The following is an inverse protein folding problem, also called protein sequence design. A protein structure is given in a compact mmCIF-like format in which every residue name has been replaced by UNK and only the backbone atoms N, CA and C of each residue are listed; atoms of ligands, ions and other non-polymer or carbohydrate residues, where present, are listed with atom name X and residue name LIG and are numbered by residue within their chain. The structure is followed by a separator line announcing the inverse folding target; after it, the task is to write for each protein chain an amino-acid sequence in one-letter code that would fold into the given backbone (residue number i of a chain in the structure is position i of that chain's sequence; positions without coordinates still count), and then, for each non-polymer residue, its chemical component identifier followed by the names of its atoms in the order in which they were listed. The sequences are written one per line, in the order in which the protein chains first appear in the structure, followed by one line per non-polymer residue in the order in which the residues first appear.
data_IF_604191652586
#
_entry.id   IF_604191652586
#
_cell.length_a   1.000
_cell.length_b   1.000
_cell.length_c   1.000
_cell.angle_alpha   90.00
_cell.angle_beta   90.00
_cell.angle_gamma   90.00
#
_symmetry.space_group_name_H-M   'P 1'
#
loop_
_entity.id
_entity.type
_entity.pdbx_description
1 polymer ?
#
# COMPACT_ATOMS: atom_id res chain seq x y z
N UNK A 1 12.03 -2.14 2.69
CA UNK A 1 11.07 -2.76 1.45
C UNK A 1 11.99 -3.18 0.30
N UNK A 2 12.66 -1.69 -0.09
CA UNK A 2 13.27 -1.62 -1.59
C UNK A 2 13.98 -3.20 -1.45
N UNK A 3 15.21 -3.04 -0.68
CA UNK A 3 16.26 -4.05 -1.11
C UNK A 3 15.76 -5.80 -1.22
N UNK A 4 14.79 -6.18 0.26
CA UNK A 4 14.25 -7.22 -0.13
C UNK A 4 13.18 -7.66 -1.33
N UNK A 5 12.90 -6.59 -1.91
CA UNK A 5 11.87 -6.42 -3.08
C UNK A 5 13.16 -6.55 -4.53
N UNK A 6 14.22 -6.11 -4.93
CA UNK A 6 15.32 -6.30 -5.38
C UNK A 6 15.91 -7.20 -5.38
N UNK A 7 16.11 -8.16 -4.05
CA UNK A 7 16.44 -9.29 -4.26
C UNK A 7 15.71 -10.83 -4.57
N UNK A 8 14.72 -10.47 -4.18
CA UNK A 8 13.50 -11.80 -4.24
C UNK A 8 12.55 -11.66 -5.20
N UNK A 9 11.96 -10.11 -5.46
CA UNK A 9 11.11 -10.32 -6.49
C UNK A 9 11.11 -10.15 -8.31
N UNK A 10 10.46 -10.46 -9.13
CA UNK A 10 10.84 -9.99 -10.30
C UNK A 10 10.73 -8.61 -10.78
N UNK A 11 11.90 -8.37 -11.63
CA UNK A 11 11.95 -7.30 -11.96
C UNK A 11 13.12 -6.53 -11.29
N UNK A 12 13.78 -6.79 -10.14
CA UNK A 12 14.63 -6.15 -9.04
C UNK A 12 15.97 -5.83 -10.27
N UNK A 13 16.44 -7.11 -10.42
CA UNK A 13 17.83 -6.47 -11.17
C UNK A 13 17.64 -5.40 -12.37
N UNK A 14 16.43 -5.37 -12.55
CA UNK A 14 16.03 -4.45 -13.87
C UNK A 14 15.98 -2.68 -12.82
N UNK A 15 15.74 -2.55 -12.26
CA UNK A 15 15.61 -1.47 -11.32
C UNK A 15 16.60 -0.54 -11.04
N UNK A 16 16.22 0.70 -11.54
CA UNK A 16 17.58 2.05 -10.98
C UNK A 16 17.27 2.38 -9.97
N UNK A 17 17.81 2.98 -9.41
CA UNK A 17 17.78 3.69 -7.84
C UNK A 17 17.76 5.37 -8.10
N UNK A 18 17.04 6.54 -8.40
CA UNK A 18 16.96 7.70 -8.26
C UNK A 18 17.35 8.25 -7.05
N UNK A 19 18.58 8.54 -6.75
CA UNK A 19 19.26 8.97 -5.76
C UNK A 19 19.27 10.72 -5.70
N UNK A 20 19.20 11.49 -4.68
CA UNK A 20 19.94 12.44 -4.91
C UNK A 20 20.33 12.81 -3.00
N UNK A 21 21.50 13.25 -2.69
CA UNK A 21 22.06 13.23 -1.92
C UNK A 21 23.28 14.19 -1.39
N UNK A 22 22.79 14.33 -0.53
CA UNK A 22 24.53 15.31 0.32
C UNK A 22 25.34 14.29 0.79
N UNK A 23 26.70 14.64 0.97
CA UNK A 23 28.37 14.00 1.83
C UNK A 23 27.67 12.94 3.34
N UNK A 24 26.65 13.29 3.36
CA UNK A 24 26.25 12.92 5.19
C UNK A 24 24.80 12.51 4.96
N UNK A 25 23.85 12.52 3.97
CA UNK A 25 22.41 12.72 3.95
C UNK A 25 21.80 12.25 2.46
N UNK A 26 20.57 11.40 2.75
CA UNK A 26 19.86 11.10 1.53
C UNK A 26 18.75 11.87 1.70
N UNK A 27 18.56 12.84 0.62
CA UNK A 27 17.63 13.54 -0.21
C UNK A 27 16.57 13.00 -0.65
N UNK A 28 16.48 11.95 -1.46
CA UNK A 28 15.61 11.64 -2.71
C UNK A 28 15.84 10.29 -2.95
N UNK A 29 14.60 9.31 -2.74
CA UNK A 29 14.59 7.80 -3.44
C UNK A 29 14.01 7.69 -4.16
N UNK A 30 13.82 7.06 -5.37
CA UNK A 30 12.37 6.57 -5.78
C UNK A 30 13.50 5.33 -6.87
N UNK A 31 13.06 4.27 -6.48
CA UNK A 31 13.41 3.00 -7.49
C UNK A 31 12.59 3.03 -9.25
N UNK A 32 12.97 3.11 -10.25
CA UNK A 32 12.19 2.94 -11.33
C UNK A 32 13.12 1.86 -12.44
N UNK A 33 12.10 1.90 -13.18
CA UNK A 33 12.97 0.66 -14.32
C UNK A 33 12.62 1.85 -15.68
N UNK A 34 13.24 1.12 -16.62
CA UNK A 34 12.80 1.43 -18.43
C UNK A 34 11.32 0.75 -18.92
N UNK A 35 10.90 1.78 -19.47
CA UNK A 35 9.14 1.16 -19.53
C UNK A 35 9.33 1.09 -20.98
N UNK A 36 8.93 0.59 -22.17
CA UNK A 36 8.59 0.56 -23.42
C UNK A 36 7.04 0.89 -23.76
N UNK A 37 6.16 0.04 -22.93
CA UNK A 37 4.41 0.31 -22.86
C UNK A 37 4.13 0.52 -21.61
N UNK A 38 3.05 1.39 -21.47
CA UNK A 38 2.42 1.89 -19.94
C UNK A 38 0.96 1.91 -20.33
N UNK A 39 0.38 1.41 -19.82
CA UNK A 39 -1.25 1.05 -19.95
C UNK A 39 -1.34 1.18 -21.03
N UNK A 40 -0.51 0.11 -21.98
CA UNK A 40 -0.95 -0.72 -23.17
C UNK A 40 -0.98 0.38 -24.33
N UNK A 41 -0.72 1.76 -24.18
CA UNK A 41 0.06 2.40 -25.13
C UNK A 41 1.65 2.39 -25.25
N UNK A 42 1.66 2.21 -26.63
CA UNK A 42 3.66 1.98 -26.46
C UNK A 42 4.13 3.23 -26.10
N UNK A 43 5.25 3.40 -25.27
CA UNK A 43 5.72 4.95 -25.01
C UNK A 43 6.99 4.74 -24.20
N UNK A 44 7.85 4.41 -24.47
CA UNK A 44 9.49 4.82 -24.02
C UNK A 44 9.00 5.74 -22.83
N UNK A 45 9.59 5.07 -21.23
CA UNK A 45 9.26 6.00 -20.35
C UNK A 45 10.02 5.48 -19.08
N UNK A 46 10.67 6.21 -18.20
CA UNK A 46 10.51 5.94 -17.18
C UNK A 46 9.75 5.62 -15.69
N UNK A 47 9.42 4.88 -15.49
CA UNK A 47 8.34 4.38 -14.78
C UNK A 47 8.86 4.32 -13.16
N UNK A 48 8.28 4.48 -11.88
CA UNK A 48 8.17 4.33 -10.58
C UNK A 48 8.31 2.63 -10.54
N UNK A 49 9.16 1.72 -9.77
CA UNK A 49 9.09 0.56 -9.93
C UNK A 49 7.99 -0.05 -8.74
N UNK A 50 6.98 -0.71 -9.48
CA UNK A 50 5.99 -1.35 -9.05
C UNK A 50 6.10 -2.62 -8.82
N UNK A 51 6.27 -3.16 -7.77
CA UNK A 51 6.51 -5.05 -7.46
C UNK A 51 4.88 -5.26 -6.82
N UNK A 52 4.22 -6.24 -6.41
CA UNK A 52 3.28 -7.02 -6.57
C UNK A 52 2.66 -6.65 -5.06
N UNK A 53 3.52 -5.85 -3.98
CA UNK A 53 3.71 -5.59 -2.79
C UNK A 53 4.15 -4.05 -2.47
N UNK A 54 4.68 -3.55 -3.60
CA UNK A 54 4.45 -2.07 -3.82
C UNK A 54 3.28 -1.35 -4.02
N UNK A 55 2.21 -0.91 -2.70
CA UNK A 55 1.03 -0.30 -3.24
C UNK A 55 0.93 1.38 -3.11
N UNK A 56 2.00 1.90 -2.95
CA UNK A 56 2.78 3.43 -3.12
C UNK A 56 3.92 3.26 -3.83
N UNK A 57 3.66 4.33 -4.75
CA UNK A 57 4.91 5.01 -5.53
C UNK A 57 5.15 5.93 -5.42
N UNK A 58 5.40 6.22 -4.36
CA UNK A 58 5.24 8.07 -3.98
C UNK A 58 7.16 7.79 -3.54
N UNK A 59 7.61 8.31 -3.68
CA UNK A 59 9.50 8.76 -3.38
C UNK A 59 9.46 9.00 -1.92
N UNK A 60 10.55 8.67 -1.27
CA UNK A 60 11.02 8.90 -0.26
C UNK A 60 11.78 10.35 -0.51
N UNK A 61 11.56 11.40 -0.02
CA UNK A 61 11.48 12.56 0.46
C UNK A 61 12.34 13.25 1.70
N UNK A 62 13.21 14.00 1.72
CA UNK A 62 13.83 14.28 3.26
C UNK A 62 13.08 15.38 3.57
N UNK A 63 12.39 15.08 4.92
CA UNK A 63 11.82 16.03 5.86
C UNK A 63 12.16 17.17 6.39
N UNK A 64 13.54 17.08 6.20
CA UNK A 64 14.67 18.69 6.79
C UNK A 64 14.77 18.89 5.74
N UNK A 65 14.59 19.04 4.60
CA UNK A 65 15.45 19.67 3.78
C UNK A 65 14.03 20.87 2.79
N UNK A 66 14.71 21.39 1.97
CA UNK A 66 13.42 22.27 0.77
C UNK A 66 12.57 21.18 -0.25
N UNK A 67 11.66 20.38 0.05
CA UNK A 67 11.08 18.93 -1.12
C UNK A 67 11.04 19.39 -2.52
N UNK A 68 10.55 21.41 -2.37
CA UNK A 68 10.44 21.72 -3.84
C UNK A 68 11.97 22.00 -4.28
N UNK A 69 12.99 22.59 -3.57
CA UNK A 69 14.26 22.33 -4.40
C UNK A 69 14.72 21.04 -4.42
N UNK A 70 14.36 20.07 -3.80
CA UNK A 70 15.00 18.58 -4.07
C UNK A 70 13.90 18.10 -5.58
N UNK A 71 12.89 18.34 -5.55
CA UNK A 71 11.97 18.45 -7.05
C UNK A 71 12.57 19.21 -8.23
N UNK A 72 12.84 20.25 -8.08
CA UNK A 72 13.36 20.66 -9.18
C UNK A 72 14.96 20.62 -9.55
N UNK A 73 15.83 20.44 -8.81
CA UNK A 73 16.99 19.88 -9.05
C UNK A 73 16.78 17.87 -9.72
N UNK A 74 15.81 17.14 -9.23
CA UNK A 74 15.51 15.89 -9.51
C UNK A 74 15.15 16.17 -11.25
N UNK A 75 14.05 16.68 -10.97
CA UNK A 75 13.61 17.02 -12.81
C UNK A 75 14.60 17.38 -13.39
N UNK A 76 15.60 18.19 -13.49
CA UNK A 76 16.53 19.35 -14.12
C UNK A 76 17.34 17.93 -14.43
N UNK A 77 17.97 17.22 -13.63
CA UNK A 77 18.90 16.39 -13.96
C UNK A 77 18.45 15.37 -14.71
N UNK A 78 16.98 14.69 -14.34
CA UNK A 78 16.58 13.70 -15.25
C UNK A 78 16.48 14.10 -16.84
N UNK A 79 15.72 15.55 -17.25
CA UNK A 79 16.16 16.48 -17.95
C UNK A 79 17.14 16.28 -19.07
N UNK A 80 18.02 16.78 -18.47
CA UNK A 80 19.84 16.73 -19.10
C UNK A 80 20.17 15.34 -19.14
N UNK A 81 20.05 14.27 -18.50
CA UNK A 81 20.03 12.77 -18.82
C UNK A 81 19.55 12.38 -20.13
N UNK A 82 18.42 12.94 -20.70
CA UNK A 82 17.73 12.73 -21.56
C UNK A 82 17.23 11.25 -21.62
N UNK A 83 16.97 10.36 -20.75
CA UNK A 83 17.31 9.03 -20.66
C UNK A 83 15.67 8.98 -21.18
N UNK A 84 15.10 9.17 -20.61
CA UNK A 84 13.57 9.26 -20.73
C UNK A 84 12.67 10.47 -21.46
N UNK A 85 11.66 10.36 -22.25
CA UNK A 85 10.88 11.75 -22.59
C UNK A 85 9.71 11.99 -21.30
N UNK A 86 9.31 10.85 -20.16
CA UNK A 86 8.46 11.33 -19.17
C UNK A 86 8.96 10.21 -18.06
N UNK A 87 8.43 10.83 -16.96
CA UNK A 87 8.82 10.01 -15.97
C UNK A 87 7.07 9.96 -15.27
N UNK A 88 6.50 8.07 -15.30
CA UNK A 88 5.74 8.14 -14.45
C UNK A 88 5.46 7.76 -12.88
N UNK A 89 5.17 8.25 -11.91
CA UNK A 89 4.94 7.72 -10.26
C UNK A 89 3.40 7.34 -10.02
N UNK A 90 2.96 6.05 -10.50
CA UNK A 90 2.08 5.09 -10.28
C UNK A 90 1.83 4.98 -8.57
N UNK A 91 0.32 5.30 -8.31
CA UNK A 91 0.13 4.62 -7.30
C UNK A 91 0.88 5.94 -6.00
N UNK A 92 0.88 6.75 -6.53
CA UNK A 92 0.69 8.03 -5.44
C UNK A 92 -0.13 8.76 -4.95
N UNK A 93 -0.08 9.45 -3.49
CA UNK A 93 -1.24 10.08 -3.06
C UNK A 93 -1.15 11.21 -3.50
N UNK A 94 -2.94 11.98 -3.53
CA UNK A 94 -2.65 13.20 -4.09
C UNK A 94 -2.85 14.17 -3.04
N UNK A 95 -3.17 13.64 -1.74
CA UNK A 95 -2.54 14.70 -0.51
C UNK A 95 -1.07 14.29 -0.01
N UNK A 96 -1.03 15.10 1.05
CA UNK A 96 0.23 15.04 2.01
C UNK A 96 1.84 15.92 1.47
N UNK A 97 2.26 15.74 2.39
CA UNK A 97 3.60 16.92 1.85
C UNK A 97 4.62 16.88 0.89
N UNK A 98 4.83 15.27 0.17
CA UNK A 98 5.24 15.22 -0.99
C UNK A 98 4.15 15.31 -2.22
N UNK A 99 2.92 15.30 -2.15
CA UNK A 99 2.12 15.84 -3.17
C UNK A 99 2.21 17.50 -3.17
N UNK A 100 2.18 17.98 -2.35
CA UNK A 100 2.38 19.34 -1.96
C UNK A 100 3.10 20.60 -2.62
N UNK A 101 5.10 19.36 -1.85
CA UNK A 101 5.79 20.32 -2.87
C UNK A 101 6.10 19.67 -4.20
N UNK A 102 5.33 18.60 -5.02
CA UNK A 102 5.60 18.72 -6.32
C UNK A 102 4.47 19.36 -6.96
N UNK A 103 3.43 19.98 -6.48
CA UNK A 103 2.40 21.02 -6.81
C UNK A 103 3.39 22.05 -7.13
N UNK A 104 4.34 22.60 -5.87
CA UNK A 104 4.47 23.92 -5.41
C UNK A 104 5.64 24.29 -6.84
N UNK A 105 6.53 22.96 -6.90
CA UNK A 105 7.83 22.69 -7.87
C UNK A 105 7.35 22.90 -9.12
N UNK A 106 6.11 22.03 -9.83
CA UNK A 106 5.14 22.71 -10.76
C UNK A 106 4.70 23.59 -11.41
N UNK A 107 4.42 24.62 -10.42
CA UNK A 107 3.91 26.36 -10.01
C UNK A 107 4.95 27.13 -10.10
N UNK A 108 6.62 26.80 -9.60
CA UNK A 108 7.63 27.69 -9.73
C UNK A 108 8.52 27.26 -10.95
N UNK A 109 8.74 26.17 -11.46
CA UNK A 109 9.70 25.61 -12.70
C UNK A 109 8.95 25.26 -13.52
N UNK A 110 7.51 25.21 -13.46
CA UNK A 110 7.12 24.80 -14.61
C UNK A 110 7.17 23.29 -15.48
N UNK A 111 6.79 22.54 -14.01
CA UNK A 111 7.62 20.93 -14.61
C UNK A 111 6.47 20.50 -15.58
N UNK A 112 5.28 21.14 -15.57
CA UNK A 112 4.08 20.65 -16.83
C UNK A 112 3.42 19.52 -16.38
N UNK A 113 3.38 18.98 -15.09
CA UNK A 113 2.42 17.71 -14.14
C UNK A 113 1.69 17.52 -14.59
N UNK A 114 1.18 16.24 -15.58
CA UNK A 114 -0.18 15.93 -15.84
C UNK A 114 -0.51 14.76 -14.83
N UNK A 115 -2.02 14.35 -14.35
CA UNK A 115 -2.40 13.77 -13.38
C UNK A 115 -3.45 12.79 -13.86
N UNK A 116 -3.44 11.63 -13.69
CA UNK A 116 -4.94 10.97 -13.85
C UNK A 116 -6.03 11.24 -13.12
N UNK A 117 -6.50 10.79 -13.78
CA UNK A 117 -8.01 10.60 -12.71
C UNK A 117 -7.65 9.50 -11.44
N UNK A 118 -7.88 9.80 -9.89
CA UNK A 118 -7.68 9.02 -8.28
C UNK A 118 -8.78 8.47 -8.51
N UNK A 119 -8.04 6.72 -8.05
CA UNK A 119 -9.16 5.85 -7.38
C UNK A 119 -9.29 5.94 -5.95
N UNK A 120 -10.20 5.79 -4.96
CA UNK A 120 -10.75 6.14 -3.86
C UNK A 120 -10.10 4.46 -2.87
N UNK A 121 -9.33 4.79 -1.94
CA UNK A 121 -8.62 3.91 -1.08
C UNK A 121 -9.45 3.92 -0.07
N UNK A 122 -9.96 2.77 0.84
CA UNK A 122 -10.09 3.00 2.16
C UNK A 122 -9.04 3.00 3.36
N UNK A 123 -9.74 4.06 3.63
CA UNK A 123 -8.33 4.86 4.30
C UNK A 123 -8.92 5.02 6.18
N UNK A 124 -8.39 5.58 7.40
CA UNK A 124 -8.27 6.25 8.23
C UNK A 124 -8.02 7.03 8.83
N UNK A 125 -8.03 8.22 9.24
CA UNK A 125 -7.55 9.56 9.87
C UNK A 125 -8.11 9.04 11.24
N UNK A 126 -6.75 9.19 12.37
CA UNK A 126 -6.59 9.07 13.77
C UNK A 126 -8.20 10.17 14.55
N UNK A 127 -9.02 9.18 15.31
CA UNK A 127 -9.64 9.98 15.78
C UNK A 127 -9.86 10.33 17.22
N UNK A 128 -10.04 11.62 18.09
CA UNK A 128 -10.64 11.69 19.26
C UNK A 128 -10.75 10.35 20.48
N UNK A 129 -11.33 9.49 20.18
CA UNK A 129 -12.09 8.35 20.21
C UNK A 129 -12.26 7.08 19.67
N UNK A 130 -12.40 6.05 19.67
CA UNK A 130 -12.23 4.62 18.86
C UNK A 130 -13.40 4.49 18.46
N UNK A 131 -14.25 5.43 17.53
CA UNK A 131 -15.74 5.64 17.12
C UNK A 131 -15.71 4.75 15.64
N UNK A 132 -14.19 4.29 14.96
CA UNK A 132 -14.11 4.17 13.57
C UNK A 132 -14.96 3.69 12.91
N UNK A 133 -15.53 1.77 13.83
CA UNK A 133 -16.51 1.13 13.34
C UNK A 133 -17.89 1.53 13.30
N UNK A 134 -18.33 2.37 14.53
CA UNK A 134 -19.48 3.14 14.99
C UNK A 134 -19.89 4.06 13.69
N UNK A 135 -18.62 4.95 12.76
CA UNK A 135 -19.01 5.57 12.21
C UNK A 135 -18.94 4.93 10.71
N UNK A 136 -18.80 3.88 10.82
CA UNK A 136 -18.64 2.95 9.04
C UNK A 136 -19.65 1.88 8.68
N UNK A 137 -19.90 1.51 9.98
CA UNK A 137 -21.52 0.47 9.82
C UNK A 137 -22.02 0.62 10.75
N UNK A 138 -23.59 -0.18 10.77
CA UNK A 138 -24.28 0.34 11.92
C UNK A 138 -24.80 -0.71 13.45
N UNK A 139 -25.01 -0.14 13.31
CA UNK A 139 -24.93 -1.02 15.62
C UNK A 139 -25.62 -2.69 15.33
N UNK A 140 -26.09 -3.15 14.43
CA UNK A 140 -26.59 -3.92 14.23
C UNK A 140 -25.80 -5.06 13.96
N UNK A 141 -24.98 -4.13 12.68
CA UNK A 141 -23.86 -5.47 11.43
C UNK A 141 -22.69 -5.44 12.99
N UNK A 142 -22.50 -4.86 13.94
CA UNK A 142 -21.26 -4.97 14.95
C UNK A 142 -21.85 -5.40 15.85
N UNK A 143 -23.21 -5.95 16.16
CA UNK A 143 -23.59 -6.81 17.19
C UNK A 143 -23.97 -7.93 16.86
N UNK A 144 -23.64 -8.14 15.39
CA UNK A 144 -23.73 -9.51 14.63
C UNK A 144 -22.33 -9.95 14.36
N UNK A 145 -21.26 -9.16 14.39
CA UNK A 145 -19.96 -9.67 14.67
C UNK A 145 -19.67 -9.48 15.95
N UNK A 146 -19.85 -8.89 16.97
CA UNK A 146 -19.62 -9.42 18.40
C UNK A 146 -20.30 -10.72 18.60
N UNK A 147 -21.74 -11.37 18.31
CA UNK A 147 -22.23 -12.74 18.24
C UNK A 147 -21.38 -13.60 17.50
N UNK A 148 -20.70 -13.42 16.43
CA UNK A 148 -19.68 -14.52 15.54
C UNK A 148 -18.95 -14.63 16.55
N UNK A 149 -18.10 -13.74 17.27
CA UNK A 149 -17.20 -14.23 18.41
C UNK A 149 -17.36 -15.05 18.99
N UNK A 150 -18.37 -14.56 20.18
CA UNK A 150 -19.22 -15.44 21.18
C UNK A 150 -19.41 -16.25 20.40
N UNK A 151 -19.74 -16.95 19.31
CA UNK A 151 -20.38 -18.38 18.65
C UNK A 151 -19.12 -19.25 18.43
N UNK A 152 -18.11 -18.45 17.62
CA UNK A 152 -16.21 -19.37 17.75
C UNK A 152 -16.16 -19.60 18.60
N UNK A 153 -15.93 -18.54 19.73
CA UNK A 153 -15.13 -19.18 21.01
C UNK A 153 -16.10 -20.67 21.72
N UNK A 154 -17.31 -20.44 21.59
CA UNK A 154 -18.23 -21.76 22.05
C UNK A 154 -17.56 -22.80 21.53
N UNK A 155 -17.80 -22.51 20.25
CA UNK A 155 -17.53 -24.30 19.46
C UNK A 155 -16.21 -24.46 19.13
N UNK A 156 -15.20 -23.63 19.68
CA UNK A 156 -13.75 -23.34 19.83
C UNK A 156 -13.64 -24.04 21.23
N UNK A 157 -14.57 -24.14 21.97
CA UNK A 157 -14.13 -24.49 23.20
C UNK A 157 -13.26 -23.50 24.03
N UNK A 158 -12.51 -22.67 23.54
CA UNK A 158 -11.85 -21.71 24.03
C UNK A 158 -12.06 -19.94 23.61
N UNK A 159 -11.92 -18.56 24.45
CA UNK A 159 -11.61 -17.53 23.81
C UNK A 159 -10.97 -17.31 22.60
N UNK A 160 -12.04 -16.53 22.17
CA UNK A 160 -11.28 -15.73 20.00
C UNK A 160 -10.78 -14.64 20.91
N UNK A 161 -9.34 -14.45 20.56
CA UNK A 161 -8.88 -13.62 21.08
C UNK A 161 -7.61 -12.82 19.97
N UNK A 162 -7.32 -12.02 19.91
CA UNK A 162 -6.17 -10.67 19.07
C UNK A 162 -4.76 -10.81 19.68
N UNK A 163 -3.54 -11.42 19.40
CA UNK A 163 -2.63 -11.35 20.24
C UNK A 163 -1.31 -10.84 19.06
N UNK A 164 -0.65 -9.39 19.50
CA UNK A 164 0.53 -9.13 18.51
C UNK A 164 1.72 -9.98 18.89
N UNK A 165 2.05 -10.63 17.73
CA UNK A 165 2.84 -11.69 17.99
C UNK A 165 4.16 -10.83 17.01
N UNK A 166 4.41 -9.89 16.96
CA UNK A 166 5.69 -9.00 16.57
C UNK A 166 6.83 -9.10 17.54
N UNK A 167 6.20 -8.99 18.52
CA UNK A 167 6.77 -8.68 19.87
C UNK A 167 7.34 -9.93 20.53
N UNK A 168 7.26 -11.54 19.74
CA UNK A 168 7.57 -12.44 20.69
C UNK A 168 7.27 -13.59 19.40
N UNK A 169 8.19 -14.45 19.30
CA UNK A 169 7.74 -15.77 18.26
C UNK A 169 7.40 -15.32 16.64
N UNK A 170 8.11 -14.24 16.18
CA UNK A 170 7.97 -13.67 15.22
C UNK A 170 8.33 -14.65 13.81
N UNK A 171 9.15 -15.50 13.85
CA UNK A 171 9.34 -16.59 12.95
C UNK A 171 8.46 -17.45 12.85
N UNK A 172 7.50 -18.42 14.36
CA UNK A 172 6.88 -18.67 14.04
C UNK A 172 5.48 -17.99 13.31
N UNK A 173 5.22 -16.96 13.53
CA UNK A 173 4.29 -16.28 13.28
C UNK A 173 4.26 -16.14 11.95
N UNK A 174 5.38 -15.52 11.23
CA UNK A 174 5.58 -15.96 9.76
C UNK A 174 5.34 -17.18 9.32
N UNK A 175 5.52 -18.11 9.37
CA UNK A 175 5.57 -19.32 8.88
C UNK A 175 3.73 -20.22 9.17
N UNK A 176 3.14 -19.47 10.16
CA UNK A 176 1.99 -19.36 10.00
C UNK A 176 1.17 -18.69 9.44
N UNK A 177 1.51 -17.57 9.15
CA UNK A 177 1.06 -16.42 8.19
C UNK A 177 1.04 -17.49 6.63
N UNK A 178 2.02 -18.07 6.34
CA UNK A 178 2.59 -18.52 5.00
C UNK A 178 1.69 -19.99 4.70
N UNK A 179 1.39 -20.63 5.95
CA UNK A 179 0.68 -21.49 5.89
C UNK A 179 -0.84 -21.16 6.02
N UNK A 180 -1.68 -20.62 6.61
CA UNK A 180 -2.79 -20.05 6.70
C UNK A 180 -2.92 -19.08 5.31
N UNK A 181 -1.94 -18.25 4.34
CA UNK A 181 -2.70 -18.05 3.18
C UNK A 181 -2.03 -18.67 1.81
N UNK A 182 -1.64 -19.79 2.11
CA UNK A 182 -1.34 -20.78 1.37
C UNK A 182 -2.50 -21.84 1.51
N UNK A 183 -3.14 -21.94 2.30
CA UNK A 183 -4.66 -23.31 2.39
C UNK A 183 -5.74 -22.75 2.31
N UNK A 184 -5.59 -21.11 1.67
CA UNK A 184 -7.19 -21.25 1.06
C UNK A 184 -7.11 -20.58 -0.37
N UNK A 185 -8.07 -19.88 -0.94
CA UNK A 185 -8.46 -19.49 -2.31
C UNK A 185 -7.44 -18.61 -2.88
N UNK A 186 -6.31 -18.31 -2.26
CA UNK A 186 -5.14 -17.85 -3.04
C UNK A 186 -3.98 -18.52 -3.16
N UNK A 187 -4.10 -19.89 -2.74
CA UNK A 187 -3.43 -20.69 -3.27
C UNK A 187 -3.68 -21.10 -4.63
N UNK A 188 -5.13 -21.60 -4.89
CA UNK A 188 -5.93 -22.16 -5.61
C UNK A 188 -6.25 -21.55 -7.20
N UNK A 189 -5.55 -19.86 -6.79
CA UNK A 189 -5.43 -18.30 -7.69
C UNK A 189 -4.00 -18.41 -8.08
N UNK A 190 -2.75 -19.54 -7.31
CA UNK A 190 -1.47 -18.99 -7.26
C UNK A 190 -0.66 -17.77 -6.63
N UNK A 191 -1.79 -17.16 -5.92
CA UNK A 191 -1.34 -15.66 -5.77
C UNK A 191 -1.10 -15.76 -4.05
N UNK A 192 -0.77 -17.14 -3.46
CA UNK A 192 -0.41 -16.81 -2.09
C UNK A 192 0.95 -16.74 -2.33
N UNK A 193 1.70 -15.97 -1.26
CA UNK A 193 3.12 -16.22 -1.47
C UNK A 193 4.13 -17.20 -1.23
N UNK A 194 3.98 -18.46 -1.07
CA UNK A 194 4.31 -19.16 -1.46
C UNK A 194 3.93 -20.49 -2.58
N UNK A 195 3.45 -19.52 -3.75
CA UNK A 195 3.11 -20.56 -4.46
C UNK A 195 3.66 -19.22 -6.38
N UNK A 196 4.76 -18.28 -5.53
CA UNK A 196 5.45 -17.89 -5.94
C UNK A 196 6.88 -17.88 -5.97
N UNK A 197 8.53 -17.87 -6.82
CA UNK A 197 9.35 -18.10 -6.31
C UNK A 197 9.80 -17.09 -5.80
N UNK A 198 10.59 -16.89 -4.71
CA UNK A 198 11.03 -15.77 -3.75
C UNK A 198 10.28 -14.97 -3.32
N UNK A 199 9.02 -14.55 -3.33
CA UNK A 199 8.10 -14.48 -2.34
C UNK A 199 7.81 -14.49 -1.10
N UNK A 200 7.77 -15.66 -0.64
CA UNK A 200 8.10 -16.32 0.55
C UNK A 200 9.64 -15.34 1.60
N UNK A 201 10.64 -15.96 0.74
CA UNK A 201 11.74 -15.11 1.47
C UNK A 201 11.43 -13.64 1.53
N UNK A 202 11.01 -12.62 0.74
CA UNK A 202 10.75 -11.50 0.79
C UNK A 202 9.94 -11.12 1.81
N UNK A 203 8.60 -12.30 2.11
CA UNK A 203 7.88 -11.77 3.35
C UNK A 203 8.92 -11.71 4.61
N UNK A 204 9.64 -13.00 4.75
CA UNK A 204 10.56 -13.19 6.19
C UNK A 204 11.41 -11.99 6.04
N UNK A 205 12.61 -11.66 5.23
CA UNK A 205 13.38 -10.63 5.14
C UNK A 205 12.72 -9.06 5.35
N UNK A 206 11.15 -9.01 4.54
CA UNK A 206 10.82 -7.83 4.58
C UNK A 206 10.22 -7.78 6.40
N UNK A 207 9.55 -8.94 7.00
CA UNK A 207 8.66 -8.65 8.20
C UNK A 207 9.71 -8.40 9.37
N UNK A 208 11.36 -9.27 9.22
CA UNK A 208 11.69 -9.32 10.24
C UNK A 208 12.75 -7.73 10.58
N UNK A 209 13.12 -7.54 8.83
CA UNK A 209 13.79 -5.89 8.63
C UNK A 209 13.01 -4.80 9.66
N UNK A 210 11.70 -5.19 9.42
CA UNK A 210 10.31 -4.09 10.27
C UNK A 210 10.22 -4.30 11.50
N UNK A 211 10.50 -5.62 12.18
CA UNK A 211 10.35 -6.08 13.56
C UNK A 211 11.43 -5.69 14.39
N UNK A 212 12.42 -5.37 13.60
CA UNK A 212 13.80 -5.29 14.00
C UNK A 212 14.32 -3.32 14.44
N UNK A 213 12.89 -2.90 13.70
CA UNK A 213 12.80 -1.75 13.95
C UNK A 213 11.89 -0.81 14.74
N UNK A 214 11.16 -2.22 15.32
CA UNK A 214 9.73 -1.75 16.04
C UNK A 214 8.52 -1.49 15.21
N UNK A 215 8.76 -1.61 13.72
CA UNK A 215 7.97 -1.06 13.10
C UNK A 215 7.26 -1.82 12.20
N UNK A 216 6.47 -3.39 12.36
CA UNK A 216 6.02 -4.15 11.99
C UNK A 216 4.87 -4.09 13.18
N UNK A 217 3.21 -4.25 12.32
CA UNK A 217 2.07 -4.93 13.36
C UNK A 217 2.26 -6.31 12.35
N UNK A 218 1.93 -7.75 13.26
CA UNK A 218 1.33 -8.97 13.01
C UNK A 218 0.44 -9.24 13.76
N UNK A 219 -0.79 -9.02 13.58
CA UNK A 219 -1.86 -9.66 14.75
C UNK A 219 -2.42 -10.95 14.34
N UNK A 220 -2.42 -11.65 15.32
CA UNK A 220 -3.24 -12.90 15.30
C UNK A 220 -4.74 -13.26 16.13
N UNK A 221 -5.57 -13.16 15.16
CA UNK A 221 -6.84 -13.76 15.61
C UNK A 221 -7.11 -15.02 16.26
N UNK A 222 -6.54 -15.81 17.56
CA UNK A 222 -6.67 -17.14 17.46
C UNK A 222 -7.73 -17.43 18.78
N UNK A 223 -7.69 -18.76 18.58
CA UNK A 223 -8.49 -19.55 20.16
C UNK A 223 -7.72 -20.71 20.26
N UNK A 224 -7.04 -20.23 21.50
CA UNK A 224 -5.83 -21.47 21.96
C UNK A 224 -4.85 -21.01 21.43
N UNK A 225 -4.45 -22.50 21.06
CA UNK A 225 -3.02 -22.68 19.90
C UNK A 225 -3.90 -22.25 18.64
N UNK A 226 -4.91 -22.37 17.97
CA UNK A 226 -5.61 -22.24 16.61
C UNK A 226 -5.53 -20.79 16.27
N UNK A 227 -4.89 -20.76 14.69
CA UNK A 227 -4.74 -19.29 14.11
C UNK A 227 -6.04 -19.42 13.45
N UNK A 228 -6.78 -17.85 13.82
CA UNK A 228 -8.07 -17.97 12.60
C UNK A 228 -7.79 -16.83 11.51
N UNK A 229 -7.11 -16.09 11.36
CA UNK A 229 -6.84 -15.11 10.82
C UNK A 229 -5.67 -14.12 11.28
N UNK A 230 -5.70 -13.89 10.27
CA UNK A 230 -3.49 -12.79 10.99
C UNK A 230 -3.70 -11.67 10.25
N UNK A 231 -3.21 -10.59 10.32
CA UNK A 231 -3.19 -9.41 9.21
C UNK A 231 -1.87 -8.78 9.66
N UNK A 232 -0.72 -8.34 9.28
CA UNK A 232 0.35 -7.47 9.03
C UNK A 232 -0.01 -6.37 8.36
N UNK A 233 0.56 -5.43 9.13
CA UNK A 233 0.85 -3.93 8.76
C UNK A 233 2.29 -3.37 8.84
N UNK A 234 2.91 -2.50 8.23
CA UNK A 234 3.88 -1.90 8.34
C UNK A 234 3.87 -0.30 8.34
N UNK A 235 4.63 0.13 9.58
CA UNK A 235 4.86 1.60 10.06
C UNK A 235 5.64 2.37 9.11
N UNK A 236 5.28 3.36 8.87
CA UNK A 236 6.48 4.62 8.04
C UNK A 236 5.84 5.88 8.73
N UNK A 237 6.64 6.70 9.61
CA UNK A 237 6.29 8.09 9.71
C UNK A 237 5.30 7.85 10.85
N UNK A 238 3.95 8.39 10.79
CA UNK A 238 2.87 8.56 11.33
C UNK A 238 2.02 7.43 10.99
N UNK A 239 2.17 6.45 9.75
CA UNK A 239 1.66 5.70 8.82
C UNK A 239 1.48 4.66 9.30
N UNK A 240 0.44 4.05 9.39
CA UNK A 240 0.35 2.51 9.51
C UNK A 240 -0.15 2.21 7.99
N UNK A 241 0.57 0.97 7.39
CA UNK A 241 0.15 0.76 5.87
C UNK A 241 -0.24 -0.74 5.87
N UNK A 242 -1.64 -0.67 5.87
CA UNK A 242 -2.06 -2.23 5.65
C UNK A 242 -1.08 -2.86 4.14
N UNK A 243 -0.60 -4.55 4.53
CA UNK A 243 0.34 -5.40 4.12
C UNK A 243 -0.48 -6.61 3.87
N UNK A 244 -0.51 -7.55 4.61
CA UNK A 244 -0.77 -8.51 3.96
C UNK A 244 -1.94 -9.09 4.72
N UNK A 245 -3.20 -9.79 4.48
CA UNK A 245 -4.02 -10.53 5.94
C UNK A 245 -4.34 -12.36 4.66
N UNK A 246 -4.32 -13.03 5.60
CA UNK A 246 -5.32 -14.29 5.31
C UNK A 246 -5.91 -14.69 6.72
N UNK A 247 -7.04 -15.71 6.29
CA UNK A 247 -7.85 -16.45 7.53
C UNK A 247 -7.80 -17.22 7.49
N UNK A 248 -8.47 -18.48 8.18
CA UNK A 248 -8.80 -19.57 7.78
C UNK A 248 -10.67 -20.45 7.23
N UNK A 249 -10.27 -20.49 5.91
CA UNK A 249 -11.48 -20.53 5.19
C UNK A 249 -12.83 -21.03 6.15
N UNK A 250 -12.55 -22.09 6.73
CA UNK A 250 -12.94 -23.51 7.45
C UNK A 250 -14.24 -22.90 8.68
N UNK A 251 -13.44 -21.53 8.72
CA UNK A 251 -14.42 -20.55 9.66
C UNK A 251 -14.90 -19.01 8.88
N UNK A 252 -15.13 -19.14 7.95
CA UNK A 252 -15.24 -17.63 6.56
C UNK A 252 -16.81 -17.61 7.44
N UNK A 253 -17.40 -18.46 7.70
CA UNK A 253 -19.35 -18.16 8.00
C UNK A 253 -19.34 -16.81 9.39
N UNK A 254 -17.96 -17.09 10.29
CA UNK A 254 -18.25 -16.13 11.22
C UNK A 254 -17.23 -14.99 10.87
N UNK A 255 -16.71 -14.82 9.83
CA UNK A 255 -15.70 -13.43 8.99
C UNK A 255 -14.41 -13.17 9.99
N UNK A 256 -13.89 -13.98 10.36
CA UNK A 256 -12.50 -14.02 11.31
C UNK A 256 -11.93 -12.75 10.91
N UNK A 257 -11.67 -12.54 9.12
CA UNK A 257 -10.49 -11.25 8.47
C UNK A 257 -11.84 -10.73 8.90
N UNK A 258 -12.91 -10.28 9.37
CA UNK A 258 -13.49 -8.97 9.44
C UNK A 258 -13.48 -8.36 11.22
N UNK A 259 -13.60 -9.52 11.69
CA UNK A 259 -13.37 -9.69 13.47
C UNK A 259 -11.90 -8.69 13.76
N UNK A 260 -10.86 -9.55 13.09
CA UNK A 260 -9.71 -9.16 13.18
C UNK A 260 -9.67 -7.45 12.50
N UNK A 261 -10.25 -7.44 11.10
CA UNK A 261 -10.32 -5.45 11.06
C UNK A 261 -10.67 -4.52 12.49
N UNK A 262 -11.56 -4.90 13.26
CA UNK A 262 -12.02 -4.07 14.18
C UNK A 262 -11.11 -3.96 15.15
N UNK A 263 -10.23 -5.49 15.55
CA UNK A 263 -8.98 -5.30 16.37
C UNK A 263 -7.92 -5.27 15.78
N UNK A 264 -7.75 -4.68 14.54
CA UNK A 264 -6.59 -3.49 13.86
C UNK A 264 -6.92 -2.24 14.13
N UNK A 265 -8.19 -1.75 14.19
CA UNK A 265 -9.03 -0.42 14.20
C UNK A 265 -8.90 0.11 15.52
N UNK A 266 -8.61 -0.82 16.82
CA UNK A 266 -8.47 -0.90 17.95
C UNK A 266 -6.94 -1.05 18.67
N UNK A 267 -5.75 -1.78 18.11
CA UNK A 267 -4.60 -1.30 18.21
C UNK A 267 -3.96 -0.28 17.59
N UNK A 268 -4.87 0.36 16.16
CA UNK A 268 -4.29 1.31 15.68
C UNK A 268 -4.41 2.74 16.64
N UNK A 269 -5.68 3.03 17.41
CA UNK A 269 -6.10 3.66 18.09
C UNK A 269 -5.25 4.37 19.56
N UNK A 270 -4.71 2.56 20.29
CA UNK A 270 -3.69 2.38 21.08
C UNK A 270 -2.09 3.11 20.68
N UNK A 271 -2.23 3.23 19.35
CA UNK A 271 -0.88 3.51 19.17
C UNK A 271 -0.52 5.33 18.67
N UNK A 272 -0.66 5.72 20.22
CA UNK A 272 -0.49 7.64 20.02
C UNK A 272 -0.35 8.44 18.53
N UNK A 273 1.46 7.52 18.69
CA UNK A 273 1.84 8.13 17.10
C UNK A 273 1.72 7.64 15.96
N UNK A 274 0.83 7.15 15.89
CA UNK A 274 -0.62 6.64 14.68
C UNK A 274 -1.19 7.83 14.21
N UNK A 275 -0.92 8.97 13.12
CA UNK A 275 -1.84 9.55 12.94
C UNK A 275 -2.96 9.11 11.72
N UNK A 276 -3.09 8.14 10.96
CA UNK A 276 -3.53 7.57 9.49
C UNK A 276 -3.20 6.14 9.52
N UNK A 277 -4.35 5.09 9.08
CA UNK A 277 -4.23 4.09 8.43
C UNK A 277 -4.32 4.04 7.16
N UNK A 278 -3.67 3.49 6.29
CA UNK A 278 -3.95 2.81 4.74
C UNK A 278 -4.33 1.44 4.63
N UNK A 279 -5.59 0.83 4.17
CA UNK A 279 -5.61 -0.24 4.59
C UNK A 279 -4.46 -0.70 3.01
N UNK A 280 -4.21 -0.35 2.42
CA UNK A 280 -3.29 -0.59 0.60
C UNK A 280 -4.18 -1.37 0.48
N UNK A 281 -5.60 -1.10 0.36
CA UNK A 281 -6.42 -2.51 -0.39
C UNK A 281 -6.94 -2.02 -1.83
N UNK A 282 -7.03 -2.51 -2.24
CA UNK A 282 -7.89 -2.10 -4.21
C UNK A 282 -9.39 -2.44 -4.27
N UNK A 283 -9.48 -3.32 -3.41
CA UNK A 283 -11.09 -3.25 -2.75
C UNK A 283 -11.70 -2.36 -1.51
N UNK A 284 -12.66 -2.10 -1.42
CA UNK A 284 -13.53 -1.55 -0.79
C UNK A 284 -13.39 -2.06 0.74
N UNK A 285 -13.07 -1.63 1.69
CA UNK A 285 -13.13 -1.80 3.16
C UNK A 285 -14.46 -1.54 3.99
N UNK A 286 -15.40 -1.74 4.31
CA UNK A 286 -16.51 -0.91 5.21
C UNK A 286 -15.82 -0.57 6.47
N UNK A 287 -15.07 -1.25 7.31
CA UNK A 287 -15.31 -0.43 8.47
C UNK A 287 -14.22 -0.04 8.76
N UNK A 288 -13.43 0.82 7.05
CA UNK A 288 -12.73 1.91 7.21
C UNK A 288 -13.42 3.10 6.54
N UNK A 289 -13.53 3.82 6.82
CA UNK A 289 -14.69 5.14 6.99
C UNK A 289 -13.92 5.99 5.97
N UNK A 290 -12.88 6.13 6.14
CA UNK A 290 -12.47 7.78 4.92
C UNK A 290 -12.07 6.83 3.88
N UNK A 291 -11.38 7.74 3.11
CA UNK A 291 -10.72 7.60 1.36
C UNK A 291 -9.79 8.38 1.04
N UNK A 292 -8.83 7.76 0.86
CA UNK A 292 -7.55 8.21 -0.06
C UNK A 292 -7.60 8.41 -1.35
N UNK A 293 -7.35 9.92 -2.30
CA UNK A 293 -7.15 9.25 -3.65
C UNK A 293 -5.82 9.17 -3.95
N UNK A 294 -5.84 8.31 -4.89
CA UNK A 294 -4.79 7.34 -5.22
C UNK A 294 -4.60 7.77 -6.76
N UNK A 295 -3.41 8.87 -7.59
CA UNK A 295 -3.78 8.52 -8.89
C UNK A 295 -2.26 8.19 -9.35
N UNK A 296 -1.56 8.41 -10.94
CA UNK A 296 -0.55 8.21 -11.28
C UNK A 296 -0.01 9.51 -11.96
N UNK A 297 0.92 10.29 -11.43
CA UNK A 297 1.59 10.99 -11.57
C UNK A 297 2.31 11.01 -12.78
N UNK A 298 2.69 12.13 -13.98
CA UNK A 298 3.56 12.01 -14.89
C UNK A 298 4.01 13.31 -15.13
N UNK A 299 5.43 13.34 -14.84
CA UNK A 299 6.25 14.15 -15.24
C UNK A 299 6.99 14.65 -16.93
N UNK A 300 6.76 15.53 -17.32
CA UNK A 300 7.56 15.36 -18.96
C UNK A 300 8.93 15.85 -18.15
N UNK A 301 9.82 15.46 -19.04
CA UNK A 301 11.00 15.49 -19.49
C UNK A 301 11.70 16.02 -20.62
N UNK A 302 10.89 16.19 -21.66
CA UNK A 302 11.02 16.99 -22.96
C UNK A 302 9.74 17.33 -23.13
N UNK A 303 9.72 18.09 -24.58
CA UNK A 303 8.46 18.74 -25.08
C UNK A 303 7.76 17.31 -25.56
N UNK A 304 8.44 16.81 -26.27
CA UNK A 304 7.40 15.26 -26.88
C UNK A 304 6.93 14.80 -25.51
N UNK A 305 7.53 14.82 -24.37
CA UNK A 305 6.84 14.29 -22.63
C UNK A 305 6.24 15.37 -22.22
N UNK A 306 5.73 16.19 -22.77
CA UNK A 306 4.62 16.78 -22.66
C UNK A 306 3.59 16.61 -23.44
N UNK A 307 3.75 16.44 -24.60
CA UNK A 307 2.52 16.03 -25.49
C UNK A 307 1.78 14.47 -24.96
N UNK A 308 3.08 13.58 -24.94
CA UNK A 308 2.62 12.25 -24.92
C UNK A 308 2.12 12.31 -23.20
N UNK A 309 2.47 12.80 -22.12
CA UNK A 309 1.32 13.19 -20.92
C UNK A 309 0.55 13.42 -20.81
N UNK A 310 -0.22 14.59 -21.99
CA UNK A 310 -1.27 14.86 -21.93
C UNK A 310 -2.45 14.04 -22.88
N UNK A 311 -1.78 13.37 -23.89
CA UNK A 311 -2.54 12.45 -24.22
C UNK A 311 -3.24 10.93 -23.30
N UNK A 312 -1.90 10.33 -22.59
CA UNK A 312 -1.92 8.92 -21.84
C UNK A 312 -2.85 9.63 -20.73
N UNK A 313 -2.96 11.13 -19.99
CA UNK A 313 -3.77 11.45 -19.03
C UNK A 313 -5.45 11.89 -19.61
N UNK A 314 -5.45 12.40 -21.17
CA UNK A 314 -6.65 12.40 -21.38
C UNK A 314 -6.83 11.10 -21.89
N UNK A 315 -6.17 10.00 -22.01
CA UNK A 315 -6.49 8.31 -22.59
C UNK A 315 -7.32 8.04 -21.00
N UNK A 316 -6.28 8.46 -20.32
CA UNK A 316 -6.65 7.65 -18.87
C UNK A 316 -8.55 8.13 -18.29
N UNK A 317 -8.19 9.35 -18.66
CA UNK A 317 -9.89 9.78 -18.08
C UNK A 317 -11.36 9.72 -18.78
N UNK A 318 -10.72 9.14 -20.18
CA UNK A 318 -11.72 8.52 -21.10
C UNK A 318 -11.87 6.69 -20.79
N UNK A 319 -11.14 6.28 -20.20
CA UNK A 319 -11.26 5.02 -19.90
C UNK A 319 -12.02 4.65 -18.82
N UNK A 320 -11.79 5.58 -18.00
CA UNK A 320 -12.48 5.60 -16.54
C UNK A 320 -14.13 6.00 -16.96
N UNK A 321 -14.31 6.88 -17.38
CA UNK A 321 -15.48 7.63 -17.68
C UNK A 321 -16.12 6.12 -18.58
N UNK A 322 -15.59 5.47 -19.21
CA UNK A 322 -16.59 4.27 -19.91
C UNK A 322 -16.77 3.20 -18.75
N UNK A 323 -15.71 2.93 -17.94
CA UNK A 323 -16.18 1.58 -17.04
C UNK A 323 -16.98 2.15 -15.77
N UNK A 324 -17.30 3.72 -15.65
CA UNK A 324 -18.26 3.70 -14.85
C UNK A 324 -19.41 4.14 -15.12
N UNK A 325 -19.57 4.08 -16.16
CA UNK A 325 -20.88 3.90 -17.77
C UNK A 325 -21.90 3.06 -17.13
N UNK A 326 -20.35 1.49 -17.35
CA UNK A 326 -20.28 0.47 -17.61
C UNK A 326 -21.11 -0.58 -16.28
N UNK A 327 -20.56 0.14 -15.29
CA UNK A 327 -21.07 -0.64 -14.04
C UNK A 327 -22.14 -0.02 -13.90
N UNK A 328 -23.14 1.19 -14.06
CA UNK A 328 -24.09 1.97 -13.74
C UNK A 328 -24.83 1.06 -14.42
N UNK A 329 -24.39 0.06 -15.53
CA UNK A 329 -25.42 -0.36 -16.49
C UNK A 329 -25.72 -1.95 -16.23
N UNK A 330 -24.65 -2.44 -15.27
CA UNK A 330 -24.75 -3.36 -14.53
C UNK A 330 -25.60 -3.44 -13.00
N UNK A 331 -25.70 -2.47 -12.36
CA UNK A 331 -26.05 -2.18 -11.61
C UNK A 331 -28.06 -1.91 -11.44
#
# INVERSE_FOLDING_TARGET
MVLPAARHLEGGDATHLLLADTSDRLLFLLPVSDRHRFRGVRLPLLAAWMHDYCYLGTPLVSAYDDPVQIWSAVASVLRRLRRAPLLAIQSHTEDGPVAAALRQADAQVGLALQQSPAIQRSFVHRRPAPTYATESVDRRHLANLARRRRQLSRILGCPVETVDRAAGGLDGAIEEFLDLEASGWKRQTGTALRCRPGHDQFFRELSQGFSDQGRLMLLSLQSGTRVLAQSTALLAGSGLFGFKKAYDEAYARWSPGTLLDLDVLSWFHDMPQLGWLDTCSATDVPLFSDRRAICTLLLPLSPAGTMAAGLLAASLRARRHLRSRRDRRSA
#
